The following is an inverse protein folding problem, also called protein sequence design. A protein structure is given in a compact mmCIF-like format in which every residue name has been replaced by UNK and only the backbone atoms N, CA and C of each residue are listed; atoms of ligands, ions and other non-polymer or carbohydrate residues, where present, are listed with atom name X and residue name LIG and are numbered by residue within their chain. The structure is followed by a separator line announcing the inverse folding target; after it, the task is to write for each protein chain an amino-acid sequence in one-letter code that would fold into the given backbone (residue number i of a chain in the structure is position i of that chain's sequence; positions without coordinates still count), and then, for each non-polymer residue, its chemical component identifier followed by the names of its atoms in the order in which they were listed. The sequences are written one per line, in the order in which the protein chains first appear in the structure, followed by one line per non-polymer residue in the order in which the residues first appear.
data_IF_901041114111
#
_entry.id   IF_901041114111
#
_cell.length_a   1.000
_cell.length_b   1.000
_cell.length_c   1.000
_cell.angle_alpha   90.00
_cell.angle_beta   90.00
_cell.angle_gamma   90.00
#
_symmetry.space_group_name_H-M   'P 1'
#
loop_
_entity.id
_entity.type
_entity.pdbx_description
1 polymer ?
#
# COMPACT_ATOMS: atom_id res chain seq x y z
N UNK A 1 44.87 8.87 -16.31
CA UNK A 1 44.36 8.30 -14.91
C UNK A 1 43.85 9.88 -13.98
N UNK A 2 42.53 9.74 -13.90
CA UNK A 2 42.33 10.42 -12.70
C UNK A 2 41.50 12.06 -13.14
N UNK A 3 41.09 11.56 -14.54
CA UNK A 3 40.05 12.99 -15.09
C UNK A 3 38.78 12.86 -15.32
N UNK A 4 37.76 12.55 -14.59
CA UNK A 4 36.42 12.73 -14.59
C UNK A 4 35.56 11.50 -13.87
N UNK A 5 36.45 11.81 -12.35
CA UNK A 5 35.45 11.69 -11.13
C UNK A 5 35.04 12.45 -10.24
N UNK A 6 34.16 13.59 -11.21
CA UNK A 6 33.19 14.42 -9.76
C UNK A 6 32.51 15.60 -10.66
N UNK A 7 32.21 15.29 -11.94
CA UNK A 7 31.34 15.71 -13.26
C UNK A 7 30.14 14.81 -13.38
N UNK A 8 29.19 15.46 -13.01
CA UNK A 8 27.80 14.77 -12.96
C UNK A 8 27.54 14.54 -14.03
N UNK A 9 27.37 13.12 -14.55
CA UNK A 9 26.68 12.98 -16.41
C UNK A 9 25.93 13.61 -16.57
N UNK A 10 25.60 14.38 -17.81
CA UNK A 10 24.86 15.18 -18.56
C UNK A 10 24.15 14.36 -18.20
N UNK A 11 22.27 15.14 -17.97
CA UNK A 11 21.19 14.80 -18.50
C UNK A 11 20.46 14.88 -19.89
N UNK A 12 19.60 14.16 -20.29
CA UNK A 12 19.30 13.98 -21.90
C UNK A 12 18.25 14.29 -21.90
N UNK A 13 17.75 14.50 -23.11
CA UNK A 13 16.50 14.94 -23.79
C UNK A 13 15.65 13.85 -24.01
N UNK A 14 13.80 13.62 -24.26
CA UNK A 14 13.37 12.32 -24.72
C UNK A 14 13.86 11.56 -25.67
N UNK A 15 14.75 12.05 -27.16
CA UNK A 15 15.09 11.89 -28.22
C UNK A 15 16.23 11.36 -28.23
N UNK A 16 17.42 11.61 -27.14
CA UNK A 16 18.55 10.84 -26.59
C UNK A 16 17.78 9.82 -25.90
N UNK A 17 17.03 9.40 -24.91
CA UNK A 17 17.17 7.85 -24.51
C UNK A 17 16.01 6.89 -25.40
N UNK A 18 16.17 5.80 -24.60
CA UNK A 18 15.38 4.30 -25.98
C UNK A 18 14.05 4.78 -25.29
N UNK A 19 12.91 4.55 -26.55
CA UNK A 19 11.57 4.85 -26.05
C UNK A 19 10.87 4.14 -25.08
N UNK A 20 11.67 3.32 -24.57
CA UNK A 20 11.16 2.37 -23.19
C UNK A 20 11.02 3.55 -21.90
N UNK A 21 12.51 4.23 -21.95
CA UNK A 21 12.53 4.96 -20.72
C UNK A 21 11.68 6.46 -20.67
N UNK A 22 11.10 6.66 -21.81
CA UNK A 22 10.22 8.16 -22.14
C UNK A 22 9.13 8.06 -21.65
N UNK A 23 8.33 9.02 -20.86
CA UNK A 23 7.54 9.38 -20.20
C UNK A 23 6.49 10.41 -20.80
N UNK A 24 5.08 10.57 -20.98
CA UNK A 24 4.37 11.33 -21.63
C UNK A 24 4.46 12.99 -21.12
N UNK A 25 4.42 13.62 -22.34
CA UNK A 25 5.19 15.78 -22.30
C UNK A 25 6.30 15.87 -21.23
N UNK A 26 7.08 14.45 -20.80
CA UNK A 26 8.02 14.95 -20.17
C UNK A 26 9.48 15.16 -21.57
N UNK A 27 10.11 16.13 -21.56
CA UNK A 27 10.72 16.42 -22.52
C UNK A 27 12.62 16.13 -21.83
N UNK A 28 12.76 16.31 -20.99
CA UNK A 28 13.87 17.07 -20.54
C UNK A 28 14.45 15.83 -19.48
N UNK A 29 15.35 15.90 -18.99
CA UNK A 29 15.74 15.86 -17.30
C UNK A 29 15.82 14.49 -16.88
N UNK A 30 16.25 13.09 -18.10
CA UNK A 30 16.50 11.88 -17.95
C UNK A 30 17.77 11.39 -17.97
N UNK A 31 17.78 11.12 -16.96
CA UNK A 31 19.30 9.78 -16.78
C UNK A 31 19.25 8.85 -18.00
N UNK A 32 20.66 9.33 -18.43
CA UNK A 32 21.24 7.69 -19.50
C UNK A 32 21.05 6.60 -18.55
N UNK A 33 20.50 5.51 -19.52
CA UNK A 33 20.77 3.82 -19.15
C UNK A 33 22.58 3.34 -18.52
N UNK A 34 22.81 3.28 -17.82
CA UNK A 34 24.23 2.76 -17.41
C UNK A 34 24.79 3.55 -16.35
N UNK A 35 23.96 3.86 -15.13
CA UNK A 35 24.53 4.82 -14.09
C UNK A 35 25.00 3.82 -13.47
N UNK A 36 26.03 3.65 -12.37
CA UNK A 36 26.65 3.18 -11.51
C UNK A 36 25.29 3.18 -10.26
N UNK A 37 25.09 2.22 -9.35
CA UNK A 37 24.62 2.46 -8.23
C UNK A 37 25.08 3.40 -7.15
N UNK A 38 26.73 3.91 -7.51
CA UNK A 38 26.81 5.31 -6.77
C UNK A 38 26.46 6.64 -7.49
N UNK A 39 26.51 6.33 -8.82
CA UNK A 39 25.73 7.60 -9.51
C UNK A 39 24.26 8.17 -9.24
N UNK A 40 23.40 6.57 -9.29
CA UNK A 40 22.24 6.48 -8.94
C UNK A 40 22.07 7.49 -7.17
N UNK A 41 22.44 7.14 -6.50
CA UNK A 41 22.22 7.54 -5.08
C UNK A 41 22.97 8.80 -4.79
N UNK A 42 24.09 9.48 -5.68
CA UNK A 42 24.07 11.10 -6.12
C UNK A 42 23.22 11.67 -6.69
N UNK A 43 22.28 11.32 -7.68
CA UNK A 43 21.19 11.55 -8.74
C UNK A 43 20.04 11.91 -7.91
N UNK A 44 19.86 11.41 -6.64
CA UNK A 44 19.01 11.73 -5.41
C UNK A 44 18.91 13.18 -5.05
N UNK A 45 19.98 13.74 -5.21
CA UNK A 45 20.23 14.97 -4.94
C UNK A 45 20.70 16.27 -5.64
N UNK A 46 20.35 15.70 -6.68
CA UNK A 46 20.41 16.50 -8.43
C UNK A 46 19.08 16.54 -9.04
N UNK A 47 18.77 17.62 -9.60
CA UNK A 47 17.50 18.16 -10.34
C UNK A 47 17.52 16.77 -11.49
N UNK A 48 16.70 16.20 -11.14
CA UNK A 48 16.05 15.34 -12.57
C UNK A 48 14.72 14.89 -12.94
N UNK A 49 14.40 14.24 -13.79
CA UNK A 49 13.13 13.68 -13.96
C UNK A 49 12.41 13.07 -13.11
N UNK A 50 13.04 12.35 -11.73
CA UNK A 50 12.96 11.27 -11.33
C UNK A 50 13.22 11.51 -9.77
N UNK A 51 13.39 12.94 -9.23
CA UNK A 51 13.66 13.17 -7.98
C UNK A 51 13.10 13.76 -7.28
N UNK A 52 11.53 14.01 -7.52
CA UNK A 52 10.76 14.29 -6.97
C UNK A 52 9.89 12.88 -6.58
N UNK A 53 9.93 12.13 -7.87
CA UNK A 53 9.27 11.02 -7.70
C UNK A 53 9.72 10.00 -6.41
N UNK A 54 11.15 10.03 -6.46
CA UNK A 54 11.97 9.37 -5.02
C UNK A 54 11.65 10.21 -4.13
N UNK A 55 11.65 11.40 -3.59
CA UNK A 55 11.56 11.83 -2.32
C UNK A 55 10.19 11.75 -1.77
N UNK A 56 9.16 11.98 -2.71
CA UNK A 56 7.94 11.81 -1.94
C UNK A 56 7.73 10.91 -1.95
N UNK A 57 8.49 9.82 -2.05
CA UNK A 57 7.89 8.51 -1.52
C UNK A 57 8.87 8.02 -0.36
N UNK A 58 10.47 8.44 -0.04
CA UNK A 58 11.26 8.51 1.14
C UNK A 58 11.15 8.97 2.07
N UNK A 59 10.48 10.59 2.01
CA UNK A 59 10.27 11.00 3.40
C UNK A 59 9.16 10.30 4.00
N UNK A 60 8.24 10.20 3.41
CA UNK A 60 7.19 9.30 4.16
C UNK A 60 7.31 8.26 4.79
N UNK A 61 8.45 7.48 4.32
CA UNK A 61 9.10 6.31 5.49
C UNK A 61 8.72 6.58 6.82
N UNK A 62 9.82 7.99 7.31
CA UNK A 62 10.03 8.33 8.51
C UNK A 62 8.90 8.95 9.33
N UNK A 63 7.98 9.27 8.45
CA UNK A 63 6.18 9.91 9.23
C UNK A 63 5.35 8.69 9.73
N UNK A 64 5.61 7.74 8.58
CA UNK A 64 5.15 6.25 8.67
C UNK A 64 5.12 5.80 10.51
N UNK A 65 6.71 5.60 9.83
CA UNK A 65 7.42 4.61 11.06
C UNK A 65 7.18 5.61 12.91
N UNK A 66 7.65 7.28 12.68
CA UNK A 66 7.15 7.78 14.15
C UNK A 66 5.60 7.11 14.26
N UNK A 67 4.28 7.66 13.30
CA UNK A 67 3.23 7.09 13.89
C UNK A 67 3.00 5.57 13.94
N UNK A 68 3.88 4.80 13.40
CA UNK A 68 3.32 3.25 13.49
C UNK A 68 4.49 3.07 15.48
N UNK A 69 5.46 3.67 15.83
CA UNK A 69 6.01 3.81 17.32
C UNK A 69 5.10 4.33 17.91
N UNK A 70 4.32 5.34 17.86
CA UNK A 70 3.90 6.14 18.90
C UNK A 70 3.02 5.12 19.17
N UNK A 71 1.87 3.88 18.63
CA UNK A 71 1.03 3.00 19.17
C UNK A 71 1.07 2.09 20.52
N UNK A 72 2.67 1.65 20.56
CA UNK A 72 3.25 0.68 21.74
C UNK A 72 3.19 1.58 22.33
N UNK A 73 3.54 3.21 22.69
CA UNK A 73 3.82 4.19 23.96
C UNK A 73 2.27 4.59 25.05
N UNK A 74 1.43 3.90 23.90
CA UNK A 74 -0.13 4.30 24.79
C UNK A 74 -0.13 3.55 26.09
N UNK A 75 -1.47 4.29 26.75
CA UNK A 75 -1.70 3.76 28.33
C UNK A 75 -2.33 2.36 27.79
N UNK A 76 -2.21 1.61 27.91
CA UNK A 76 -3.37 -0.04 28.22
C UNK A 76 -2.36 -0.82 27.12
N UNK A 77 -1.88 -0.08 25.83
CA UNK A 77 -1.15 -1.05 25.00
C UNK A 77 -0.71 -2.08 25.54
N UNK A 78 -0.76 -3.44 25.20
CA UNK A 78 -0.05 -4.80 25.21
C UNK A 78 1.58 -4.34 24.81
N UNK A 79 2.19 -5.45 25.40
CA UNK A 79 3.74 -5.47 24.57
C UNK A 79 3.65 -5.32 23.16
N UNK A 80 4.38 -4.95 21.72
CA UNK A 80 4.62 -4.79 21.58
C UNK A 80 4.89 -6.54 20.35
N UNK A 81 4.97 -7.57 20.89
CA UNK A 81 4.50 -8.67 20.27
C UNK A 81 3.70 -9.54 20.98
N UNK A 82 2.10 -8.85 21.27
CA UNK A 82 1.13 -9.61 21.98
C UNK A 82 0.48 -9.66 20.00
N UNK A 83 -0.01 -10.96 20.19
CA UNK A 83 -0.82 -11.51 18.83
C UNK A 83 -1.59 -10.07 18.57
N UNK A 84 -2.00 -9.23 19.52
CA UNK A 84 -3.28 -8.13 19.05
C UNK A 84 -2.17 -7.30 18.09
N UNK A 85 -1.08 -6.85 18.04
CA UNK A 85 -0.29 -6.31 16.72
C UNK A 85 0.15 -6.90 15.87
N UNK A 86 -0.24 -8.18 15.43
CA UNK A 86 0.29 -9.04 14.46
C UNK A 86 -0.09 -8.51 13.06
N UNK A 87 -1.86 -7.77 12.58
CA UNK A 87 -2.23 -7.36 12.05
C UNK A 87 -1.58 -6.39 11.49
N UNK A 88 -1.26 -5.18 12.84
CA UNK A 88 -0.61 -3.93 12.76
C UNK A 88 0.91 -3.64 12.14
N UNK A 89 1.36 -5.05 12.41
CA UNK A 89 3.17 -5.01 11.93
C UNK A 89 3.19 -5.54 10.67
N UNK A 90 1.87 -6.05 9.75
CA UNK A 90 1.60 -6.56 8.58
C UNK A 90 1.50 -5.15 7.44
N UNK A 91 0.20 -4.54 8.13
CA UNK A 91 0.25 -3.22 7.48
C UNK A 91 1.28 -2.17 7.71
N UNK A 92 2.29 -2.42 8.74
CA UNK A 92 3.52 -1.05 8.50
C UNK A 92 4.63 -2.21 7.63
N UNK A 93 4.81 -2.99 7.83
CA UNK A 93 5.58 -3.59 6.79
C UNK A 93 5.22 -3.76 5.52
N UNK A 94 3.91 -3.60 5.29
CA UNK A 94 3.08 -3.42 3.72
C UNK A 94 3.38 -1.97 3.40
N UNK A 95 3.63 -0.68 4.05
CA UNK A 95 3.39 0.27 3.80
C UNK A 95 5.08 1.18 3.69
N UNK A 96 6.21 0.37 4.50
CA UNK A 96 7.07 0.93 4.40
C UNK A 96 8.36 0.11 3.32
N UNK A 97 7.44 -1.49 3.05
CA UNK A 97 8.40 -1.90 1.62
C UNK A 97 7.52 -0.91 0.43
N UNK A 98 6.35 -0.89 0.15
CA UNK A 98 5.67 -0.05 -0.53
C UNK A 98 6.45 1.43 -0.77
N UNK A 99 6.49 1.92 0.11
CA UNK A 99 7.08 3.43 0.16
C UNK A 99 8.57 3.74 -0.38
N UNK A 100 9.62 2.18 0.44
CA UNK A 100 10.92 1.87 -0.49
C UNK A 100 10.92 1.33 -1.73
N UNK A 101 10.07 0.33 -1.91
CA UNK A 101 10.22 -0.58 -3.16
C UNK A 101 9.66 0.67 -4.48
N UNK A 102 8.70 1.92 -3.96
CA UNK A 102 8.75 3.07 -5.39
C UNK A 102 9.64 3.40 -5.49
N UNK A 103 10.04 4.01 -4.14
CA UNK A 103 11.26 5.05 -4.41
C UNK A 103 12.82 4.27 -4.93
N UNK A 104 13.22 3.49 -4.43
CA UNK A 104 14.09 2.54 -4.96
C UNK A 104 13.82 2.43 -6.40
N UNK A 105 12.72 1.98 -6.86
CA UNK A 105 12.46 1.84 -8.44
C UNK A 105 12.49 3.25 -9.56
N UNK A 106 12.58 4.61 -8.74
CA UNK A 106 12.39 5.90 -8.97
C UNK A 106 14.02 5.88 -9.20
N UNK A 107 14.82 5.68 -8.24
CA UNK A 107 16.10 5.70 -7.99
C UNK A 107 17.32 5.13 -8.69
N UNK A 108 17.30 3.61 -9.42
CA UNK A 108 17.76 2.87 -9.60
C UNK A 108 17.52 2.64 -11.07
N UNK A 109 16.45 3.17 -11.54
CA UNK A 109 15.69 2.76 -12.75
C UNK A 109 16.48 3.46 -14.19
N UNK A 110 17.99 4.15 -14.02
CA UNK A 110 19.09 4.51 -15.17
C UNK A 110 20.20 3.09 -14.64
N UNK A 111 20.10 2.54 -13.61
CA UNK A 111 21.36 1.62 -13.88
C UNK A 111 21.22 1.03 -15.01
N UNK A 112 20.11 -0.25 -15.59
CA UNK A 112 19.92 -1.02 -16.79
C UNK A 112 18.48 -0.83 -17.28
N UNK A 113 18.40 -1.05 -18.39
CA UNK A 113 16.75 -1.89 -18.97
C UNK A 113 16.18 -2.62 -18.02
N UNK A 114 17.35 -3.90 -17.82
CA UNK A 114 16.97 -4.88 -17.03
C UNK A 114 16.24 -4.08 -15.65
N UNK A 115 17.10 -3.84 -14.81
CA UNK A 115 17.29 -2.93 -13.41
C UNK A 115 15.65 -2.47 -13.45
N UNK A 116 15.57 -1.53 -14.00
CA UNK A 116 14.42 -0.69 -14.43
C UNK A 116 13.16 -1.76 -14.59
N UNK A 117 13.07 -2.51 -14.92
CA UNK A 117 11.69 -3.27 -14.93
C UNK A 117 11.78 -4.44 -13.85
N UNK A 118 12.75 -5.24 -12.74
CA UNK A 118 12.89 -5.44 -12.07
C UNK A 118 12.35 -4.37 -10.99
N UNK A 119 12.90 -3.16 -10.80
CA UNK A 119 12.52 -2.63 -9.71
C UNK A 119 10.71 -2.05 -9.58
N UNK A 120 10.68 -1.33 -11.03
CA UNK A 120 9.08 -1.86 -11.18
C UNK A 120 8.05 -2.66 -11.13
N UNK A 121 8.91 -4.13 -11.34
CA UNK A 121 7.74 -5.18 -11.00
C UNK A 121 7.92 -5.39 -9.17
N UNK A 122 8.56 -5.36 -8.85
CA UNK A 122 8.88 -5.48 -6.84
C UNK A 122 7.81 -4.23 -6.56
N UNK A 123 8.32 -2.84 -7.56
CA UNK A 123 7.10 -1.92 -6.84
C UNK A 123 5.50 -2.01 -6.97
N UNK A 124 5.06 -2.76 -7.60
CA UNK A 124 3.75 -3.67 -7.83
C UNK A 124 3.80 -4.48 -7.05
N UNK A 125 4.17 -5.49 -6.83
CA UNK A 125 4.15 -6.58 -5.58
C UNK A 125 4.01 -5.75 -4.36
N UNK A 126 4.76 -5.19 -4.57
CA UNK A 126 4.96 -4.43 -2.74
C UNK A 126 3.33 -3.33 -2.83
N UNK A 127 2.84 -2.90 -3.66
CA UNK A 127 1.61 -1.99 -3.67
C UNK A 127 0.39 -3.35 -3.35
N UNK A 128 0.67 -4.70 -4.14
CA UNK A 128 -0.39 -5.70 -4.02
C UNK A 128 -0.24 -6.22 -2.71
N UNK A 129 0.56 -6.50 -1.73
CA UNK A 129 1.10 -7.10 -0.85
C UNK A 129 0.65 -6.41 0.52
N UNK A 130 1.01 -4.30 0.43
CA UNK A 130 0.10 -3.70 0.76
C UNK A 130 -1.23 -3.57 1.33
N UNK A 131 -1.71 -3.96 0.10
CA UNK A 131 -3.26 -3.87 0.24
C UNK A 131 -4.12 -4.93 1.01
N UNK A 132 -3.35 -6.20 1.00
CA UNK A 132 -3.46 -7.40 1.92
C UNK A 132 -3.30 -7.04 3.29
N UNK A 133 -1.96 -6.59 3.30
CA UNK A 133 -1.47 -5.94 5.21
C UNK A 133 -3.02 -5.11 5.14
N UNK A 134 -3.39 -4.17 5.08
CA UNK A 134 -4.92 -3.09 4.89
C UNK A 134 -5.70 -3.85 5.30
N UNK A 135 -6.23 -5.46 4.49
CA UNK A 135 -7.75 -6.10 5.00
C UNK A 135 -7.24 -6.65 5.72
N UNK A 136 -5.85 -7.30 6.41
CA UNK A 136 -5.72 -7.60 7.65
C UNK A 136 -5.85 -6.88 8.83
N UNK A 137 -5.61 -5.64 8.47
CA UNK A 137 -6.28 -4.22 9.71
C UNK A 137 -7.37 -4.02 10.21
N UNK A 138 -8.21 -3.88 8.61
CA UNK A 138 -9.51 -4.06 8.23
C UNK A 138 -10.11 -4.87 9.01
N UNK A 139 -9.90 -6.41 8.60
CA UNK A 139 -10.18 -7.18 9.81
C UNK A 139 -10.83 -7.31 10.99
N UNK A 140 -9.39 -7.08 11.39
CA UNK A 140 -9.23 -6.90 12.77
C UNK A 140 -9.28 -5.60 13.79
N UNK A 141 -9.66 -5.30 13.10
CA UNK A 141 -9.47 -3.95 14.08
C UNK A 141 -11.27 -2.83 13.82
N UNK A 142 -11.23 -3.05 12.59
CA UNK A 142 -12.05 -2.01 12.05
C UNK A 142 -14.01 -3.34 11.93
N UNK A 143 -13.40 -4.10 11.56
CA UNK A 143 -14.58 -5.07 11.48
C UNK A 143 -16.09 -4.46 12.78
N UNK A 144 -16.80 -4.56 12.68
CA UNK A 144 -17.99 -4.52 13.82
C UNK A 144 -17.97 -5.61 14.93
N UNK A 145 -17.59 -6.58 14.60
CA UNK A 145 -17.44 -7.71 15.49
C UNK A 145 -15.78 -7.89 15.88
N UNK A 146 -14.96 -7.03 15.80
CA UNK A 146 -13.64 -6.62 16.39
C UNK A 146 -14.04 -6.34 17.81
N UNK A 147 -13.21 -6.89 18.79
CA UNK A 147 -13.17 -7.05 20.12
C UNK A 147 -14.36 -6.92 20.63
N UNK A 148 -15.44 -8.01 19.67
CA UNK A 148 -16.67 -7.87 20.74
C UNK A 148 -17.07 -9.35 20.73
N UNK A 149 -17.51 -9.52 22.55
CA UNK A 149 -17.94 -10.48 23.05
C UNK A 149 -19.36 -11.04 23.05
N UNK A 150 -19.98 -12.23 22.33
CA UNK A 150 -21.20 -12.45 22.18
C UNK A 150 -21.53 -12.94 23.82
N UNK A 151 -22.55 -12.07 24.78
CA UNK A 151 -22.83 -12.71 25.78
C UNK A 151 -24.02 -13.71 25.40
N UNK A 152 -23.62 -15.07 25.07
CA UNK A 152 -24.86 -15.96 25.00
C UNK A 152 -25.41 -16.29 26.24
N UNK A 153 -26.65 -15.63 26.62
CA UNK A 153 -27.23 -16.08 27.30
C UNK A 153 -27.35 -17.54 27.71
N UNK A 154 -27.17 -18.45 28.54
CA UNK A 154 -28.51 -19.75 29.05
C UNK A 154 -27.78 -20.19 30.63
N UNK A 155 -28.87 -19.65 31.72
CA UNK A 155 -29.42 -20.71 32.54
C UNK A 155 -28.48 -20.79 34.06
N UNK A 156 -29.23 -20.05 34.95
CA UNK A 156 -30.03 -20.80 36.48
C UNK A 156 -29.51 -19.75 37.44
N UNK A 157 -30.52 -19.33 38.51
CA UNK A 157 -32.14 -20.52 38.53
C UNK A 157 -32.67 -18.93 39.95
N UNK A 158 -33.93 -19.57 39.56
CA UNK A 158 -34.48 -19.23 40.55
C UNK A 158 -34.80 -17.90 41.37
N UNK A 159 -35.59 -17.16 41.57
CA UNK A 159 -37.11 -16.66 41.96
C UNK A 159 -38.12 -15.17 41.07
N UNK A 160 -39.10 -15.89 41.71
CA UNK A 160 -40.33 -15.38 41.22
C UNK A 160 -40.21 -13.61 42.03
N UNK A 161 -40.68 -12.31 40.73
CA UNK A 161 -42.27 -11.87 40.96
C UNK A 161 -41.92 -10.82 39.67
N UNK A 162 -42.99 -10.78 39.04
CA UNK A 162 -43.69 -10.13 38.34
C UNK A 162 -43.26 -9.64 36.95
N UNK A 163 -44.11 -10.14 35.88
CA UNK A 163 -44.75 -9.93 34.59
C UNK A 163 -44.17 -8.16 34.20
N UNK A 164 -43.28 -7.68 33.16
CA UNK A 164 -43.19 -6.64 32.36
C UNK A 164 -42.86 -7.40 31.05
N UNK A 165 -43.29 -7.46 29.81
CA UNK A 165 -42.85 -7.97 28.28
C UNK A 165 -42.23 -7.00 28.14
N UNK A 166 -40.95 -6.62 28.23
CA UNK A 166 -39.97 -5.96 27.64
C UNK A 166 -39.42 -7.20 26.46
N UNK A 167 -40.11 -6.22 25.37
CA UNK A 167 -39.81 -7.00 24.13
C UNK A 167 -38.49 -7.07 23.62
N UNK A 168 -38.15 -8.56 23.18
CA UNK A 168 -37.09 -8.93 22.42
C UNK A 168 -36.54 -8.34 21.56
N UNK A 169 -35.36 -7.50 21.85
CA UNK A 169 -33.91 -6.98 21.80
C UNK A 169 -33.16 -8.06 21.16
N UNK A 170 -33.72 -9.15 20.45
CA UNK A 170 -33.01 -9.79 19.54
C UNK A 170 -31.86 -9.46 19.15
N UNK A 171 -31.17 -8.56 19.16
CA UNK A 171 -30.09 -8.02 18.01
C UNK A 171 -30.11 -8.58 16.75
N UNK A 172 -30.66 -8.06 15.86
CA UNK A 172 -30.57 -7.97 14.58
C UNK A 172 -29.66 -7.55 14.35
N UNK A 173 -28.03 -7.96 13.99
CA UNK A 173 -27.14 -7.21 13.91
C UNK A 173 -26.09 -7.99 13.18
N UNK A 174 -26.49 -9.79 12.84
CA UNK A 174 -25.39 -10.37 11.97
C UNK A 174 -26.89 -10.72 10.61
N UNK A 175 -26.36 -9.74 9.32
CA UNK A 175 -26.96 -10.82 8.03
C UNK A 175 -26.39 -12.44 7.91
N UNK A 176 -26.73 -13.33 8.55
CA UNK A 176 -26.07 -14.91 8.50
C UNK A 176 -24.86 -14.57 7.07
N UNK A 177 -25.53 -14.59 6.24
CA UNK A 177 -24.44 -14.74 5.03
C UNK A 177 -23.61 -14.09 5.07
N UNK A 178 -23.50 -12.60 5.45
CA UNK A 178 -21.91 -11.89 5.58
C UNK A 178 -21.24 -12.25 6.57
N UNK A 179 -21.71 -13.08 7.70
CA UNK A 179 -20.66 -13.50 8.59
C UNK A 179 -19.69 -14.76 7.65
N UNK A 180 -20.53 -15.62 7.43
CA UNK A 180 -19.48 -16.65 6.53
C UNK A 180 -18.56 -15.44 5.39
N UNK A 181 -18.46 -14.83 4.32
CA UNK A 181 -18.10 -14.47 3.65
C UNK A 181 -16.80 -13.47 4.60
N UNK A 182 -16.77 -12.52 5.97
CA UNK A 182 -16.02 -12.21 6.39
C UNK A 182 -14.78 -13.32 6.83
N UNK A 183 -15.34 -14.26 7.32
CA UNK A 183 -14.67 -15.69 8.02
C UNK A 183 -14.10 -16.34 6.92
N UNK A 184 -15.03 -16.81 6.00
CA UNK A 184 -13.84 -18.03 4.69
C UNK A 184 -13.49 -16.87 3.79
N UNK A 185 -13.88 -15.97 2.97
CA UNK A 185 -13.65 -15.64 1.98
C UNK A 185 -12.73 -14.20 1.75
N UNK A 186 -13.09 -13.37 2.78
CA UNK A 186 -12.69 -12.21 2.62
C UNK A 186 -11.44 -12.22 1.99
N UNK A 187 -9.73 -12.59 3.53
CA UNK A 187 -8.63 -12.88 2.78
C UNK A 187 -8.29 -13.16 1.63
N UNK A 188 -8.84 -14.66 1.16
CA UNK A 188 -8.47 -14.95 0.38
C UNK A 188 -8.76 -14.58 -1.01
N UNK A 189 -10.21 -13.56 -1.14
CA UNK A 189 -10.26 -12.72 -2.17
C UNK A 189 -9.24 -11.62 -1.70
N UNK A 190 -8.99 -11.02 -0.59
CA UNK A 190 -7.93 -10.23 -1.04
C UNK A 190 -6.58 -10.22 -1.84
N UNK A 191 -6.08 -11.93 -1.12
CA UNK A 191 -5.39 -12.43 -1.81
C UNK A 191 -5.47 -12.42 -3.43
N UNK A 192 -6.42 -12.99 -3.72
CA UNK A 192 -6.79 -13.46 -5.37
C UNK A 192 -6.70 -12.11 -5.92
N UNK A 193 -7.33 -10.94 -5.72
CA UNK A 193 -7.01 -9.53 -5.84
C UNK A 193 -6.31 -8.88 -6.14
N UNK A 194 -5.33 -9.12 -5.10
CA UNK A 194 -4.18 -8.81 -5.11
C UNK A 194 -3.17 -9.21 -6.35
N UNK A 195 -3.07 -11.05 -6.43
CA UNK A 195 -2.19 -11.53 -7.74
C UNK A 195 -3.00 -11.15 -8.77
N UNK A 196 -4.17 -10.85 -9.24
CA UNK A 196 -4.92 -10.46 -10.47
C UNK A 196 -3.96 -9.08 -10.89
N UNK A 197 -3.95 -8.26 -9.46
CA UNK A 197 -3.17 -6.78 -10.09
C UNK A 197 -1.71 -6.62 -10.17
N UNK A 198 -0.75 -7.85 -9.66
CA UNK A 198 0.68 -7.84 -9.60
C UNK A 198 0.51 -8.33 -11.02
N UNK A 199 -0.33 -9.56 -11.45
CA UNK A 199 -0.12 -10.14 -12.96
C UNK A 199 -0.49 -8.64 -14.45
N UNK A 200 -1.58 -7.93 -13.81
CA UNK A 200 -1.67 -7.15 -15.21
C UNK A 200 -0.96 -5.61 -14.93
N UNK A 201 -0.32 -5.42 -13.85
CA UNK A 201 0.55 -4.17 -13.55
C UNK A 201 1.65 -5.07 -14.00
N UNK A 202 2.55 -5.66 -14.14
CA UNK A 202 3.39 -6.61 -14.72
C UNK A 202 3.37 -6.90 -16.11
N UNK A 203 2.18 -7.16 -16.65
CA UNK A 203 1.81 -7.22 -18.07
C UNK A 203 1.54 -5.87 -18.46
N UNK A 204 0.79 -5.24 -18.23
CA UNK A 204 0.87 -3.77 -18.84
C UNK A 204 2.45 -2.96 -19.38
N UNK A 205 3.10 -3.53 -18.64
CA UNK A 205 4.66 -3.34 -18.90
C UNK A 205 5.45 -3.49 -19.35
N UNK A 206 4.94 -5.07 -20.27
CA UNK A 206 5.88 -5.73 -21.36
C UNK A 206 5.04 -5.51 -21.98
N UNK A 207 3.61 -6.02 -22.50
CA UNK A 207 2.64 -5.71 -23.41
C UNK A 207 2.09 -4.53 -23.65
N UNK A 208 1.36 -4.59 -22.63
CA UNK A 208 0.52 -3.25 -23.08
C UNK A 208 0.33 -2.13 -22.93
N UNK A 209 1.29 -1.48 -23.23
CA UNK A 209 2.20 0.02 -22.80
C UNK A 209 1.11 1.10 -23.25
N UNK A 210 0.52 0.81 -23.64
CA UNK A 210 -0.33 2.07 -24.84
C UNK A 210 -1.33 2.41 -23.46
N UNK A 211 -2.11 1.41 -23.13
CA UNK A 211 -3.20 1.59 -22.25
C UNK A 211 -2.91 1.57 -20.78
N UNK A 212 -1.73 1.66 -20.57
CA UNK A 212 -0.87 1.20 -19.18
C UNK A 212 -1.56 1.89 -17.66
N UNK A 213 -1.71 3.32 -17.88
CA UNK A 213 -2.23 3.97 -17.21
C UNK A 213 -3.60 3.80 -16.74
N UNK A 214 -4.75 3.67 -17.65
CA UNK A 214 -5.91 3.27 -17.57
C UNK A 214 -6.26 1.94 -17.01
N UNK A 215 -5.13 1.04 -17.39
CA UNK A 215 -5.76 -0.55 -16.95
C UNK A 215 -5.13 -0.80 -15.96
N UNK A 216 -4.31 -0.14 -15.19
CA UNK A 216 -3.15 -0.23 -13.89
C UNK A 216 -4.48 0.81 -12.79
N UNK A 217 -4.79 1.64 -13.11
CA UNK A 217 -6.06 2.52 -12.40
C UNK A 217 -6.85 1.83 -11.62
N UNK A 218 -7.71 1.42 -12.66
CA UNK A 218 -8.94 0.40 -12.94
C UNK A 218 -8.85 -0.78 -12.26
N UNK A 219 -7.38 -1.60 -12.68
CA UNK A 219 -7.00 -2.68 -11.80
C UNK A 219 -7.19 -2.66 -10.45
N UNK A 220 -6.62 -1.31 -9.56
CA UNK A 220 -6.23 -0.66 -8.38
C UNK A 220 -7.69 -0.90 -7.49
N UNK A 221 -8.84 -0.57 -8.08
CA UNK A 221 -10.12 -0.47 -7.91
C UNK A 221 -10.59 -1.50 -7.15
N UNK A 222 -10.11 -2.59 -7.73
CA UNK A 222 -10.68 -3.92 -7.23
C UNK A 222 -10.03 -4.38 -5.64
N UNK A 223 -8.62 -4.10 -5.70
CA UNK A 223 -8.00 -4.35 -4.19
C UNK A 223 -8.85 -2.81 -3.31
N UNK A 224 -9.29 -2.00 -3.43
CA UNK A 224 -9.80 -0.75 -2.80
C UNK A 224 -11.06 -1.17 -2.49
N UNK A 225 -12.03 -1.96 -3.07
CA UNK A 225 -13.13 -1.94 -3.13
C UNK A 225 -13.55 -3.05 -2.24
N UNK A 226 -12.55 -4.26 -2.21
CA UNK A 226 -12.41 -5.97 -1.37
C UNK A 226 -11.53 -5.37 0.31
N UNK A 227 -10.82 -4.82 -0.33
CA UNK A 227 -10.39 -4.31 0.99
C UNK A 227 -11.27 -3.45 2.32
N UNK A 228 -11.86 -2.23 1.47
CA UNK A 228 -12.37 -1.65 2.44
C UNK A 228 -13.88 -2.15 2.82
N UNK A 229 -14.10 -3.13 2.81
CA UNK A 229 -15.26 -3.88 2.63
C UNK A 229 -16.16 -4.39 4.24
N UNK A 230 -15.30 -3.89 5.22
CA UNK A 230 -15.34 -3.87 6.51
C UNK A 230 -15.55 -2.39 6.81
N UNK A 231 -15.02 -1.60 6.58
CA UNK A 231 -15.14 -0.14 6.44
C UNK A 231 -16.72 -0.48 5.92
N UNK A 232 -17.23 -0.33 4.73
CA UNK A 232 -18.68 -0.26 4.50
C UNK A 232 -19.49 -0.72 5.02
N UNK A 233 -19.43 -2.12 5.61
CA UNK A 233 -20.44 -2.91 6.47
C UNK A 233 -20.39 -2.11 7.44
N UNK A 234 -19.34 -1.63 8.68
CA UNK A 234 -19.63 -0.23 9.44
C UNK A 234 -19.83 0.82 9.27
N UNK A 235 -20.06 1.35 8.26
CA UNK A 235 -20.33 2.84 7.82
C UNK A 235 -22.14 2.28 7.86
N UNK A 236 -22.70 1.02 7.57
CA UNK A 236 -24.20 0.52 7.03
C UNK A 236 -24.52 0.37 8.53
N UNK A 237 -23.58 -0.49 9.43
CA UNK A 237 -24.16 -0.97 10.46
C UNK A 237 -24.05 -0.02 11.35
N UNK A 238 -24.85 0.20 12.55
CA UNK A 238 -24.66 1.04 13.65
C UNK A 238 -23.04 0.86 14.57
N UNK A 239 -22.63 2.04 15.01
CA UNK A 239 -21.37 2.17 16.12
C UNK A 239 -22.10 0.84 17.05
N UNK A 240 -20.94 -0.12 17.34
CA UNK A 240 -20.65 -0.82 18.82
C UNK A 240 -20.45 -0.42 19.78
N UNK A 241 -20.17 1.19 19.96
CA UNK A 241 -19.70 1.54 21.15
C UNK A 241 -21.02 2.55 21.63
N UNK A 242 -21.52 2.51 22.55
CA UNK A 242 -22.59 3.58 23.46
C UNK A 242 -21.75 5.09 23.36
N UNK A 243 -23.05 5.98 22.28
CA UNK A 243 -22.39 7.57 22.33
C UNK A 243 -21.89 8.37 23.42
N UNK A 244 -21.83 7.40 24.49
CA UNK A 244 -20.95 8.34 26.44
C UNK A 244 -19.83 7.62 26.32
N UNK A 245 -19.18 6.64 25.56
CA UNK A 245 -17.81 6.09 25.83
C UNK A 245 -16.87 6.81 25.33
N UNK A 246 -15.81 6.73 26.14
CA UNK A 246 -14.77 7.21 25.90
C UNK A 246 -14.09 6.44 24.48
N UNK A 247 -14.25 5.39 24.23
CA UNK A 247 -14.09 4.44 22.88
C UNK A 247 -14.88 4.54 21.59
N UNK A 248 -15.85 5.52 21.51
CA UNK A 248 -17.11 6.01 20.51
C UNK A 248 -16.22 7.19 20.26
N UNK A 249 -15.91 7.64 21.50
CA UNK A 249 -14.93 9.57 20.89
C UNK A 249 -13.75 9.61 20.35
N UNK A 250 -13.20 8.24 20.48
CA UNK A 250 -11.84 7.93 19.60
C UNK A 250 -12.14 7.34 18.37
N UNK A 251 -13.43 6.52 18.20
CA UNK A 251 -14.01 6.24 17.08
C UNK A 251 -14.45 7.03 16.07
N UNK A 252 -15.24 8.22 16.66
CA UNK A 252 -16.01 8.85 15.78
C UNK A 252 -15.54 9.76 14.68
N UNK A 253 -14.23 9.80 14.88
CA UNK A 253 -12.95 10.36 13.42
C UNK A 253 -12.90 9.45 12.40
N UNK A 254 -13.07 8.05 12.47
CA UNK A 254 -13.05 6.91 11.40
C UNK A 254 -13.65 7.36 10.14
N UNK A 255 -15.10 7.86 10.16
CA UNK A 255 -15.54 7.85 8.84
C UNK A 255 -14.99 9.59 8.37
N UNK A 256 -14.31 10.38 8.77
CA UNK A 256 -14.18 11.32 8.59
C UNK A 256 -12.46 11.43 7.55
N UNK A 257 -11.80 10.24 8.54
CA UNK A 257 -10.76 9.46 7.87
C UNK A 257 -10.72 8.85 6.43
N UNK A 258 -11.93 7.75 6.53
CA UNK A 258 -12.05 7.20 5.19
C UNK A 258 -12.66 8.34 4.18
N UNK A 259 -13.56 8.77 4.12
CA UNK A 259 -13.62 9.80 3.37
C UNK A 259 -12.68 10.53 2.56
N UNK A 260 -11.78 11.22 3.36
CA UNK A 260 -10.31 11.77 2.85
C UNK A 260 -9.21 10.75 2.38
N UNK A 261 -9.16 9.80 3.04
CA UNK A 261 -8.74 8.41 2.10
C UNK A 261 -9.60 8.63 0.82
N UNK A 262 -10.87 7.96 0.56
CA UNK A 262 -11.53 7.96 -0.57
C UNK A 262 -11.14 9.13 -1.69
N UNK A 263 -11.24 10.54 -1.16
CA UNK A 263 -11.18 11.46 -1.77
C UNK A 263 -9.59 11.59 -2.83
N UNK A 264 -8.65 11.58 -1.42
CA UNK A 264 -7.43 11.47 -2.09
C UNK A 264 -7.10 10.12 -3.15
N UNK A 265 -7.13 8.81 -2.96
CA UNK A 265 -7.06 7.97 -4.24
C UNK A 265 -8.15 8.45 -5.57
N UNK A 266 -9.38 9.12 -5.54
CA UNK A 266 -10.13 9.73 -6.69
C UNK A 266 -8.82 11.06 -7.15
N UNK A 267 -8.43 11.69 -6.60
CA UNK A 267 -7.68 12.96 -7.00
C UNK A 267 -6.55 12.44 -7.58
N UNK A 268 -5.66 11.61 -6.59
CA UNK A 268 -4.21 10.45 -7.09
C UNK A 268 -4.78 9.58 -8.65
N UNK A 269 -5.59 9.05 -8.78
CA UNK A 269 -6.20 9.18 -9.99
C UNK A 269 -6.48 9.57 -11.19
N UNK A 270 -6.88 10.73 -11.04
CA UNK A 270 -7.03 12.01 -11.74
C UNK A 270 -5.61 12.07 -12.10
N UNK A 271 -5.06 12.12 -11.45
CA UNK A 271 -3.77 12.64 -12.02
C UNK A 271 -2.48 11.73 -12.76
N UNK A 272 -2.61 10.68 -11.82
CA UNK A 272 -2.10 9.20 -12.88
C UNK A 272 -3.02 9.37 -14.42
N UNK A 273 -3.92 9.65 -14.61
CA UNK A 273 -4.71 9.35 -16.26
C UNK A 273 -4.58 10.21 -16.90
N UNK A 274 -4.61 11.50 -16.43
CA UNK A 274 -4.92 13.26 -16.99
C UNK A 274 -3.75 13.51 -17.56
N UNK A 275 -2.28 13.02 -16.86
CA UNK A 275 -0.95 13.56 -17.25
C UNK A 275 -0.87 15.44 -17.00
N UNK A 276 -2.01 15.98 -15.76
CA UNK A 276 -1.88 17.82 -15.79
C UNK A 276 -1.06 17.57 -14.17
N UNK A 277 -0.41 18.06 -14.29
CA UNK A 277 -0.32 19.37 -15.81
C UNK A 277 0.54 19.58 -16.64
N UNK A 278 1.41 18.79 -16.65
CA UNK A 278 2.85 18.48 -17.54
C UNK A 278 1.94 18.30 -19.63
N UNK A 279 0.59 17.67 -19.55
CA UNK A 279 -0.14 18.03 -20.56
C UNK A 279 -0.43 19.02 -21.15
N UNK A 280 -0.58 20.14 -20.65
CA UNK A 280 -1.08 21.46 -20.80
C UNK A 280 0.32 22.55 -21.14
N UNK A 281 1.36 22.18 -20.69
CA UNK A 281 2.84 23.04 -20.97
C UNK A 281 3.98 21.56 -20.65
N UNK A 282 3.62 20.52 -22.22
CA UNK A 282 5.12 19.89 -22.06
C UNK A 282 6.45 20.42 -22.04
N UNK A 283 7.63 20.19 -20.97
CA UNK A 283 8.86 20.62 -20.83
C UNK A 283 8.91 21.42 -19.41
N UNK A 284 8.10 22.40 -19.08
CA UNK A 284 7.93 22.94 -17.95
C UNK A 284 7.92 21.99 -16.49
N UNK A 285 6.99 21.05 -16.54
CA UNK A 285 7.28 20.28 -15.54
C UNK A 285 8.17 19.15 -15.44
N UNK A 286 9.14 19.45 -16.14
CA UNK A 286 9.86 17.87 -16.55
C UNK A 286 10.93 17.11 -15.18
N UNK A 287 10.91 18.01 -14.27
CA UNK A 287 11.48 18.02 -13.16
C UNK A 287 10.81 17.96 -11.84
N UNK A 288 9.96 18.89 -11.82
CA UNK A 288 8.98 19.15 -10.88
C UNK A 288 7.46 19.61 -10.73
N UNK A 289 6.64 18.78 -10.41
CA UNK A 289 5.13 19.45 -10.33
C UNK A 289 4.39 18.78 -11.56
N UNK A 290 4.74 17.52 -12.23
CA UNK A 290 4.48 16.50 -13.10
C UNK A 290 3.12 15.74 -12.21
N UNK A 291 2.30 15.33 -13.31
CA UNK A 291 1.73 14.50 -12.16
C UNK A 291 1.54 13.23 -11.30
N UNK A 292 2.92 12.42 -12.08
CA UNK A 292 3.23 11.26 -11.35
C UNK A 292 3.84 11.75 -10.08
N UNK A 293 4.74 12.84 -9.78
CA UNK A 293 4.74 13.59 -8.55
C UNK A 293 3.26 13.79 -7.59
N UNK A 294 2.58 14.17 -8.59
CA UNK A 294 1.33 14.82 -7.34
C UNK A 294 0.55 13.06 -6.90
N UNK A 295 0.44 12.40 -8.02
CA UNK A 295 0.17 10.75 -7.36
C UNK A 295 0.63 10.30 -6.56
N UNK A 296 2.06 10.11 -6.25
CA UNK A 296 2.97 10.00 -5.14
C UNK A 296 2.21 10.92 -3.79
N UNK A 297 1.91 12.00 -4.20
CA UNK A 297 1.74 12.70 -2.88
C UNK A 297 0.15 12.91 -2.35
N UNK A 298 -0.56 12.59 -3.08
CA UNK A 298 -2.06 11.85 -2.94
C UNK A 298 -2.32 10.81 -2.67
N UNK A 299 -1.58 9.82 -2.62
CA UNK A 299 -1.38 8.25 -2.42
C UNK A 299 -0.39 8.34 -0.90
N UNK A 300 0.36 8.90 -1.04
CA UNK A 300 0.57 9.20 0.51
C UNK A 300 -0.22 9.80 1.50
N UNK A 301 -0.74 11.01 1.10
CA UNK A 301 -1.81 12.06 2.26
C UNK A 301 -2.87 10.72 2.52
N UNK A 302 -3.42 9.34 1.48
CA UNK A 302 -4.57 8.43 1.43
C UNK A 302 -3.91 7.40 1.95
N UNK A 303 -2.80 7.24 2.25
CA UNK A 303 -2.54 6.42 3.19
C UNK A 303 -2.47 6.56 4.84
N UNK A 304 -1.92 7.43 4.87
CA UNK A 304 -1.88 8.52 5.94
C UNK A 304 -3.28 8.61 6.82
N UNK A 305 -4.27 8.88 6.10
CA UNK A 305 -5.73 9.24 6.49
C UNK A 305 -6.19 7.61 6.61
N UNK A 306 -5.73 6.70 6.08
CA UNK A 306 -5.81 5.31 6.49
C UNK A 306 -5.35 4.66 7.69
N UNK A 307 -3.99 5.18 7.91
CA UNK A 307 -3.34 4.98 8.88
C UNK A 307 -3.76 5.25 10.28
N UNK A 308 -4.37 6.97 10.16
CA UNK A 308 -5.32 7.72 11.60
C UNK A 308 -6.68 6.69 11.25
N UNK A 309 -7.13 6.40 10.47
CA UNK A 309 -8.31 5.83 10.62
C UNK A 309 -7.82 4.40 11.73
N UNK A 310 -7.20 3.43 11.01
CA UNK A 310 -6.71 2.22 11.62
C UNK A 310 -6.07 2.31 13.24
N UNK A 311 -5.50 3.20 12.99
CA UNK A 311 -5.15 4.16 14.40
C UNK A 311 -6.59 4.65 15.80
N UNK A 312 -7.25 5.37 15.35
CA UNK A 312 -8.35 5.82 15.88
C UNK A 312 -9.19 4.19 16.56
N UNK A 313 -9.19 3.07 15.81
CA UNK A 313 -10.12 2.12 15.99
C UNK A 313 -9.44 1.65 17.26
N UNK A 314 -8.01 1.15 17.05
CA UNK A 314 -6.91 0.54 18.08
C UNK A 314 -6.97 0.94 19.27
N UNK A 315 -6.87 2.55 19.26
CA UNK A 315 -7.73 3.41 20.31
C UNK A 315 -8.68 3.46 20.96
N UNK A 316 -9.54 3.34 20.64
CA UNK A 316 -11.43 2.24 20.62
C UNK A 316 -11.20 1.34 21.43
N UNK A 317 -10.39 0.22 20.75
CA UNK A 317 -10.36 -1.31 21.69
C UNK A 317 -10.28 -1.16 22.83
N UNK A 318 -8.61 -0.20 22.68
CA UNK A 318 -7.41 -0.18 24.09
C UNK A 318 -8.23 0.09 25.08
N UNK A 319 -9.61 1.26 24.85
CA UNK A 319 -10.31 1.75 26.00
C UNK A 319 -11.18 1.45 26.29
N UNK A 320 -11.62 -0.49 25.56
CA UNK A 320 -12.77 -1.15 25.84
C UNK A 320 -12.19 -1.94 26.41
N UNK A 321 -11.52 -2.02 27.73
CA UNK A 321 -10.62 -3.47 28.02
C UNK A 321 -11.41 -5.13 28.27
N UNK A 322 -13.19 -4.23 28.47
CA UNK A 322 -13.80 -5.64 28.26
C UNK A 322 -14.01 -6.23 27.37
N UNK A 323 -13.58 -5.71 26.33
CA UNK A 323 -13.52 -5.84 24.60
C UNK A 323 -12.38 -6.70 24.08
N UNK A 324 -10.88 -6.19 25.10
CA UNK A 324 -10.23 -7.25 24.79
C UNK A 324 -9.85 -8.18 26.00
N UNK A 325 -10.31 -7.97 27.52
CA UNK A 325 -10.22 -8.86 28.09
C UNK A 325 -11.72 -9.79 28.34
N UNK A 326 -10.99 -11.50 28.45
CA UNK A 326 -12.03 -12.76 28.67
C UNK A 326 -12.99 -12.55 29.62
N UNK A 327 -14.55 -12.11 29.49
CA UNK A 327 -15.25 -13.58 30.07
C UNK A 327 -15.09 -14.59 29.79
N UNK A 328 -15.07 -15.51 31.06
CA UNK A 328 -15.37 -16.89 30.58
C UNK A 328 -16.45 -17.21 29.61
N UNK A 329 -16.47 -18.15 29.21
CA UNK A 329 -17.35 -18.27 28.40
C UNK A 329 -18.24 -17.51 27.38
N UNK A 330 -17.80 -17.36 25.93
CA UNK A 330 -18.66 -17.75 24.70
C UNK A 330 -17.62 -17.75 23.21
N UNK A 331 -17.80 -17.86 21.79
CA UNK A 331 -17.57 -17.86 20.88
C UNK A 331 -16.49 -16.98 20.23
N UNK A 332 -15.91 -17.05 19.77
CA UNK A 332 -14.62 -16.07 19.53
C UNK A 332 -14.62 -15.97 18.09
N UNK A 333 -14.66 -14.66 17.49
CA UNK A 333 -13.58 -14.32 15.66
C UNK A 333 -12.33 -14.74 16.14
N UNK A 334 -11.85 -16.16 15.76
CA UNK A 334 -10.78 -16.23 16.04
C UNK A 334 -9.43 -14.95 16.33
N UNK A 335 -9.02 -14.61 16.92
CA UNK A 335 -7.65 -13.67 17.05
C UNK A 335 -6.65 -13.73 16.10
N UNK A 336 -6.25 -13.02 15.75
CA UNK A 336 -4.63 -13.00 15.09
C UNK A 336 -3.78 -13.90 15.77
N UNK A 337 -3.45 -14.76 14.35
CA UNK A 337 -2.75 -15.78 14.90
C UNK A 337 -1.21 -15.45 13.81
N UNK A 338 -0.10 -16.14 14.20
CA UNK A 338 0.63 -16.19 13.47
C UNK A 338 0.17 -16.88 12.26
N UNK A 339 -0.14 -17.56 11.80
CA UNK A 339 -0.85 -18.26 10.94
C UNK A 339 -1.91 -17.55 9.76
N UNK A 340 -2.80 -17.16 10.65
CA UNK A 340 -3.92 -15.93 9.93
C UNK A 340 -3.50 -14.96 9.64
N UNK A 341 -2.42 -13.96 10.05
CA UNK A 341 -1.27 -12.96 9.78
C UNK A 341 -0.23 -13.06 8.75
N UNK A 342 1.10 -13.32 9.40
CA UNK A 342 2.11 -13.46 8.87
C UNK A 342 2.01 -15.17 7.76
N UNK A 343 1.59 -16.34 8.05
CA UNK A 343 1.79 -17.17 7.24
C UNK A 343 0.31 -16.59 5.99
N UNK A 344 -0.40 -16.31 6.20
CA UNK A 344 -1.07 -15.50 4.82
C UNK A 344 -0.13 -14.86 4.08
N UNK A 345 0.47 -13.67 4.59
CA UNK A 345 1.45 -12.98 4.40
C UNK A 345 2.71 -13.54 3.51
N UNK A 346 3.46 -14.88 4.21
CA UNK A 346 4.22 -15.20 3.54
C UNK A 346 4.12 -16.06 2.54
N UNK A 347 2.85 -16.70 2.15
CA UNK A 347 2.36 -17.36 1.10
C UNK A 347 1.81 -16.29 -0.20
N UNK A 348 1.27 -15.47 0.32
CA UNK A 348 0.85 -14.60 -0.60
C UNK A 348 2.29 -13.78 -1.61
N UNK A 349 3.39 -13.65 -0.33
CA UNK A 349 4.59 -13.10 -1.27
C UNK A 349 5.37 -13.55 -1.48
N UNK A 350 5.52 -15.20 -1.58
CA UNK A 350 6.35 -16.21 -2.17
C UNK A 350 5.60 -15.96 -3.84
N UNK A 351 4.36 -16.34 -3.62
CA UNK A 351 3.75 -15.90 -5.20
C UNK A 351 4.02 -14.90 -5.93
N UNK A 352 3.88 -13.60 -5.31
CA UNK A 352 4.35 -12.47 -6.05
C UNK A 352 5.02 -12.47 -6.18
N UNK A 353 6.19 -13.10 -5.34
CA UNK A 353 8.23 -13.14 -5.72
C UNK A 353 8.04 -13.97 -7.07
N UNK A 354 7.07 -14.96 -6.78
CA UNK A 354 7.65 -15.87 -7.89
C UNK A 354 6.85 -15.30 -9.26
N UNK A 355 5.82 -14.67 -9.64
CA UNK A 355 5.35 -13.69 -10.98
C UNK A 355 6.71 -12.85 -11.18
N UNK A 356 7.46 -12.31 -9.74
CA UNK A 356 8.00 -11.06 -10.18
C UNK A 356 9.47 -11.80 -10.83
N UNK A 357 9.80 -12.95 -10.62
CA UNK A 357 11.09 -13.88 -10.83
C UNK A 357 10.55 -13.62 -12.48
N UNK A 358 9.45 -14.42 -12.51
CA UNK A 358 9.09 -15.08 -13.85
C UNK A 358 9.09 -13.81 -14.69
N UNK A 359 8.55 -12.73 -14.52
CA UNK A 359 8.53 -11.33 -15.53
C UNK A 359 10.09 -10.88 -16.04
N UNK A 360 11.06 -10.95 -13.95
CA UNK A 360 11.80 -10.48 -14.69
C UNK A 360 13.25 -11.44 -15.58
N UNK A 361 12.99 -12.65 -15.18
CA UNK A 361 13.54 -13.63 -16.68
C UNK A 361 13.18 -13.20 -17.91
N UNK A 362 11.96 -12.68 -18.02
CA UNK A 362 11.15 -12.63 -19.43
C UNK A 362 11.97 -11.21 -19.68
N UNK A 363 11.61 -10.50 -19.17
CA UNK A 363 12.59 -8.91 -19.40
C UNK A 363 14.20 -9.14 -19.84
N UNK A 364 14.77 -10.10 -18.91
CA UNK A 364 16.45 -9.86 -19.09
C UNK A 364 16.39 -10.61 -20.29
N UNK A 365 15.75 -11.66 -20.83
CA UNK A 365 15.55 -12.39 -22.71
C UNK A 365 15.44 -10.66 -23.24
N UNK A 366 14.62 -10.30 -23.33
CA UNK A 366 14.25 -9.13 -24.41
C UNK A 366 15.03 -7.95 -24.31
N UNK A 367 15.85 -7.67 -22.94
CA UNK A 367 16.62 -6.37 -23.01
C UNK A 367 17.73 -6.53 -22.35
N UNK A 368 18.20 -8.07 -22.13
CA UNK A 368 19.34 -8.05 -22.22
C UNK A 368 20.28 -7.98 -23.43
N UNK A 369 20.54 -7.85 -24.22
CA UNK A 369 21.30 -8.27 -25.26
C UNK A 369 21.16 -6.77 -25.78
N UNK A 370 20.31 -5.79 -25.70
CA UNK A 370 20.42 -3.80 -25.48
C UNK A 370 21.30 -3.58 -24.59
N UNK A 371 21.44 -4.30 -23.08
CA UNK A 371 21.74 -3.84 -22.15
C UNK A 371 23.69 -4.35 -22.33
N UNK A 372 23.92 -5.00 -23.41
CA UNK A 372 25.41 -5.50 -23.30
C UNK A 372 25.31 -4.53 -24.62
N UNK A 373 24.94 -4.33 -26.04
CA UNK A 373 25.03 -3.74 -26.59
C UNK A 373 25.25 -2.08 -26.23
N UNK A 374 24.92 -1.22 -25.38
CA UNK A 374 24.60 -0.28 -24.83
C UNK A 374 26.37 -0.31 -24.22
N UNK A 375 26.39 -1.06 -23.41
CA UNK A 375 28.26 -1.52 -22.86
C UNK A 375 28.94 -1.13 -23.41
N UNK A 376 28.82 -1.62 -24.43
CA UNK A 376 30.02 -1.99 -25.52
C UNK A 376 30.16 -0.57 -26.34
N UNK A 377 28.99 0.40 -26.32
CA UNK A 377 29.09 1.44 -27.39
C UNK A 377 29.62 2.82 -26.31
N UNK A 378 29.74 2.54 -24.78
CA UNK A 378 29.70 2.99 -24.21
C UNK A 378 31.67 3.21 -23.75
N UNK A 379 32.15 1.96 -23.87
CA UNK A 379 33.20 1.71 -23.86
C UNK A 379 33.92 2.01 -25.27
N UNK A 380 33.82 2.10 -25.78
CA UNK A 380 33.87 2.44 -27.21
C UNK A 380 33.83 3.93 -27.42
N UNK A 381 33.28 4.72 -26.78
CA UNK A 381 32.91 6.25 -26.60
C UNK A 381 34.20 6.51 -25.56
N UNK A 382 34.58 5.94 -24.48
CA UNK A 382 35.54 5.93 -23.80
C UNK A 382 36.80 6.00 -24.33
N UNK A 383 36.98 4.68 -25.30
CA UNK A 383 38.47 4.62 -26.13
C UNK A 383 38.64 5.46 -27.35
N UNK A 384 37.65 6.13 -27.66
CA UNK A 384 38.03 7.27 -28.92
C UNK A 384 38.00 8.80 -28.67
N UNK A 385 38.11 8.77 -26.88
CA UNK A 385 38.85 9.86 -26.01
C UNK A 385 39.93 10.27 -25.38
N UNK A 386 40.69 9.00 -25.98
CA UNK A 386 42.31 8.88 -25.89
C UNK A 386 42.63 8.25 -27.57
#
# INVERSE_FOLDING_TARGET
MLLNCGQPLPLLRHTDVPPRVIENFILTGYRFPNYSLRDCLLSAFRPTNETGNFWTHFLPVFIFSYYFVEVFGWEGAPHGDAPFFYPLWNYFIGVFCLLMASSMAHLLNSMSLVVREVCFFVDYGTISAYTVGSSLAYYYYIHPRAGIVETGGHNGSHMDLKHEPAGAVISSYAIPEFSVFFETFYIPCACVVAIICVLSCCNTRQRWRQHRYVIRTLVFLLPFLISSTPVFYRLLTRSPYSNTSSSFVASTSMPSFFYRHCLWLLVSAVFNISKFPERLAPGRFDIWGHSHQWFHCCTFLSILDELHMIKAEVRAILLSPTLLLPPTTLARLPGPTIASTYGVMLLLQTTIISIIVWFSWHANCIYGPQRDQLAKEHLKKHLKCH
#
